data_IF_971970622066
#
_entry.id   IF_971970622066
#
_cell.length_a   1.000
_cell.length_b   1.000
_cell.length_c   1.000
_cell.angle_alpha   90.00
_cell.angle_beta   90.00
_cell.angle_gamma   90.00
#
_symmetry.space_group_name_H-M   'P 1'
#
loop_
_entity.id
_entity.type
_entity.pdbx_description
1 polymer ?
#
# COMPACT_ATOMS: atom_id res chain seq x y z
N UNK A 1 -14.84 -34.76 0.20
CA UNK A 1 -14.68 -34.06 0.22
C UNK A 1 -14.37 -32.66 0.08
N UNK A 2 -14.35 -32.47 0.46
CA UNK A 2 -14.45 -30.75 0.50
C UNK A 2 -13.27 -30.30 -0.10
N UNK A 3 -12.96 -29.57 -0.86
CA UNK A 3 -11.76 -29.20 -0.50
C UNK A 3 -12.03 -28.04 0.07
N UNK A 4 -11.36 -27.69 1.09
CA UNK A 4 -11.52 -26.65 1.78
C UNK A 4 -10.58 -25.76 1.82
N UNK A 5 -9.70 -25.86 0.53
CA UNK A 5 -9.22 -24.70 -0.45
C UNK A 5 -9.55 -23.83 -0.67
N UNK A 6 -11.00 -24.14 -1.11
CA UNK A 6 -11.50 -23.23 -2.02
C UNK A 6 -12.26 -22.36 -0.41
N UNK A 7 -12.40 -23.00 0.59
CA UNK A 7 -13.18 -21.99 1.31
C UNK A 7 -11.81 -20.91 2.26
N UNK A 8 -10.44 -20.41 1.50
CA UNK A 8 -9.57 -19.55 1.96
C UNK A 8 -10.05 -18.42 1.52
N UNK A 9 -10.47 -17.38 2.10
CA UNK A 9 -10.41 -15.91 1.43
C UNK A 9 -8.74 -15.87 1.18
N UNK A 10 -9.21 -14.59 -0.28
CA UNK A 10 -7.64 -13.94 0.04
C UNK A 10 -7.35 -12.70 0.62
N UNK A 11 -6.63 -12.07 0.41
CA UNK A 11 -6.04 -11.14 1.11
C UNK A 11 -7.19 -9.90 0.32
N UNK A 12 -7.41 -10.27 -1.00
CA UNK A 12 -8.17 -8.92 -1.84
C UNK A 12 -9.60 -9.58 -1.06
N UNK A 13 -10.19 -10.20 -0.80
CA UNK A 13 -11.21 -10.88 -0.88
C UNK A 13 -11.62 -10.07 1.08
N UNK A 14 -10.27 -10.62 2.16
CA UNK A 14 -10.37 -9.95 3.69
C UNK A 14 -10.82 -8.45 3.65
N UNK A 15 -10.03 -7.45 2.52
CA UNK A 15 -9.98 -5.96 2.47
C UNK A 15 -11.42 -5.40 1.81
N UNK A 16 -11.96 -6.71 1.65
CA UNK A 16 -13.57 -5.90 0.55
C UNK A 16 -13.49 -5.99 -0.31
N UNK A 17 -12.86 -6.54 -1.35
CA UNK A 17 -12.68 -6.49 -2.80
C UNK A 17 -12.12 -5.08 -2.94
N UNK A 18 -12.54 -4.72 -4.57
CA UNK A 18 -11.92 -3.43 -5.12
C UNK A 18 -12.34 -2.38 -4.17
N UNK A 19 -13.96 -2.42 -3.92
CA UNK A 19 -13.85 -0.94 -3.25
C UNK A 19 -13.35 -0.69 -1.72
N UNK A 20 -13.10 -1.87 -1.18
CA UNK A 20 -12.33 -2.18 0.19
C UNK A 20 -10.67 -1.85 -0.25
N UNK A 21 -10.08 -1.97 -1.31
CA UNK A 21 -8.58 -1.34 -1.57
C UNK A 21 -8.78 0.10 -1.84
N UNK A 22 -9.86 0.10 -2.79
CA UNK A 22 -9.99 1.31 -3.08
C UNK A 22 -9.95 2.53 -2.00
N UNK A 23 -10.74 2.17 -0.55
CA UNK A 23 -11.08 2.94 0.52
C UNK A 23 -9.85 3.13 1.16
N UNK A 24 -9.17 2.08 1.54
CA UNK A 24 -7.57 1.52 2.14
C UNK A 24 -6.88 2.95 1.45
N UNK A 25 -6.51 2.63 0.00
CA UNK A 25 -5.83 3.69 -0.76
C UNK A 25 -6.26 5.45 -0.26
N UNK A 26 -7.23 5.55 -0.74
CA UNK A 26 -7.55 6.61 -0.72
C UNK A 26 -7.64 7.24 0.75
N UNK A 27 -8.35 6.63 1.85
CA UNK A 27 -7.44 7.06 3.00
C UNK A 27 -5.80 7.10 3.47
N UNK A 28 -5.49 6.27 2.48
CA UNK A 28 -4.10 6.65 3.37
C UNK A 28 -3.01 7.42 2.23
N UNK A 29 -3.68 8.32 1.02
CA UNK A 29 -3.02 9.05 0.78
C UNK A 29 -3.80 10.63 1.14
N UNK A 30 -5.02 10.29 1.67
CA UNK A 30 -6.00 11.40 2.29
C UNK A 30 -5.03 11.45 4.04
N UNK A 31 -4.83 10.62 4.39
CA UNK A 31 -3.83 10.90 5.65
C UNK A 31 -2.32 11.97 5.10
N UNK A 32 -2.16 11.00 4.53
CA UNK A 32 -0.24 11.69 3.95
C UNK A 32 -0.76 12.95 3.54
N UNK A 33 -1.68 13.90 3.12
CA UNK A 33 -1.94 14.70 2.92
C UNK A 33 -2.23 15.51 3.74
N UNK A 34 -2.44 15.38 5.10
CA UNK A 34 -3.05 16.48 6.04
C UNK A 34 -2.15 16.35 6.97
N UNK A 35 -1.21 14.70 7.40
CA UNK A 35 -0.90 14.81 8.64
C UNK A 35 0.79 15.41 8.62
N UNK A 36 0.64 16.22 9.68
CA UNK A 36 1.77 17.23 9.43
C UNK A 36 3.47 15.87 10.04
N UNK A 37 2.80 14.60 10.73
CA UNK A 37 3.85 13.92 10.90
C UNK A 37 4.15 12.99 9.18
N UNK A 38 4.14 13.52 8.46
CA UNK A 38 4.01 12.20 7.36
C UNK A 38 4.25 13.68 6.15
N UNK A 39 5.23 14.80 6.56
CA UNK A 39 5.30 15.68 5.64
C UNK A 39 7.01 15.18 4.62
N UNK A 40 7.60 14.24 5.55
CA UNK A 40 8.87 14.27 4.99
C UNK A 40 7.90 13.00 3.19
N UNK A 41 7.58 11.95 4.08
CA UNK A 41 6.72 11.32 3.14
C UNK A 41 5.90 11.91 1.81
N UNK A 42 5.26 12.98 2.18
CA UNK A 42 4.83 13.64 1.15
C UNK A 42 5.38 14.56 0.30
N UNK A 43 6.24 14.79 0.89
CA UNK A 43 7.63 15.70 -0.29
C UNK A 43 8.55 14.56 -1.24
N UNK A 44 8.04 13.60 -1.09
CA UNK A 44 8.65 12.53 -2.06
C UNK A 44 7.60 12.51 -3.30
N UNK A 45 6.44 13.20 -3.05
CA UNK A 45 5.40 13.23 -3.99
C UNK A 45 5.15 14.32 -4.68
N UNK A 46 4.64 14.23 -6.13
CA UNK A 46 4.37 15.65 -6.86
C UNK A 46 3.18 16.36 -5.86
N UNK A 47 3.28 17.51 -6.38
CA UNK A 47 1.89 18.06 -6.14
C UNK A 47 0.51 17.32 -6.52
N UNK A 48 0.47 16.77 -7.34
CA UNK A 48 -1.06 15.79 -7.04
C UNK A 48 -0.90 14.75 -6.82
N UNK A 49 -1.53 13.75 -5.76
CA UNK A 49 -1.49 12.64 -5.56
C UNK A 49 -2.42 12.13 -6.04
N UNK A 50 -3.09 12.34 -7.14
CA UNK A 50 -4.06 11.38 -8.10
C UNK A 50 -3.89 10.24 -8.74
N UNK A 51 -2.24 10.52 -9.05
CA UNK A 51 -2.06 9.41 -10.28
C UNK A 51 -1.36 7.98 -9.29
N UNK A 52 -0.91 8.70 -7.84
CA UNK A 52 -0.19 8.04 -6.92
C UNK A 52 -1.54 6.92 -6.23
N UNK A 53 -2.85 7.67 -6.62
CA UNK A 53 -3.50 7.32 -5.65
C UNK A 53 -4.35 5.91 -6.70
N UNK A 54 -4.11 5.77 -8.12
CA UNK A 54 -4.85 5.02 -9.42
C UNK A 54 -3.73 3.86 -8.82
N UNK A 55 -2.24 4.51 -9.23
CA UNK A 55 -1.48 3.19 -9.32
C UNK A 55 -1.23 2.32 -7.97
N UNK A 56 -1.34 2.61 -6.67
CA UNK A 56 -1.61 2.11 -5.73
C UNK A 56 -2.90 0.91 -5.70
N UNK A 57 -3.81 1.43 -6.38
CA UNK A 57 -4.99 0.69 -5.84
C UNK A 57 -4.70 -0.03 -6.89
N UNK A 58 -4.61 -0.17 -8.34
CA UNK A 58 -4.26 -1.14 -9.04
C UNK A 58 -3.04 -2.08 -8.85
N UNK A 59 -2.25 -1.40 -8.15
CA UNK A 59 -1.17 -2.64 -7.68
C UNK A 59 -1.40 -3.50 -6.88
N UNK A 60 -2.05 -2.84 -5.56
CA UNK A 60 -2.57 -3.55 -4.42
C UNK A 60 -3.80 -4.31 -4.86
N UNK A 61 -4.49 -4.47 -5.49
CA UNK A 61 -5.46 -5.02 -5.92
C UNK A 61 -4.61 -6.93 -6.80
N UNK A 62 -3.71 -6.59 -7.36
CA UNK A 62 -3.21 -7.39 -7.72
C UNK A 62 -2.49 -8.44 -7.45
N UNK A 63 -1.62 -7.54 -5.91
CA UNK A 63 -0.77 -7.97 -4.53
C UNK A 63 -1.81 -9.10 -4.32
N UNK A 64 -2.87 -8.63 -3.89
CA UNK A 64 -3.22 -9.13 -2.86
C UNK A 64 -4.17 -10.12 -3.43
N UNK A 65 -4.36 -10.62 -4.64
CA UNK A 65 -5.40 -11.67 -5.54
C UNK A 65 -6.29 -11.25 -5.99
N UNK A 66 -6.51 -10.31 -6.12
CA UNK A 66 -7.43 -9.53 -7.26
C UNK A 66 -7.03 -9.40 -8.54
N UNK A 67 -7.93 -8.72 -9.18
CA UNK A 67 -7.80 -8.15 -10.75
C UNK A 67 -6.34 -7.60 -11.27
N UNK A 68 -5.24 -8.26 -11.99
CA UNK A 68 -3.75 -7.92 -12.48
C UNK A 68 -4.39 -6.09 -12.85
N UNK A 69 -5.04 -5.68 -12.42
CA UNK A 69 -4.94 -4.22 -13.45
C UNK A 69 -3.80 -3.09 -13.11
N UNK A 70 -2.58 -3.47 -12.19
CA UNK A 70 -1.75 -2.91 -12.86
C UNK A 70 -0.54 -3.46 -14.28
N UNK A 71 -0.74 -4.79 -14.00
CA UNK A 71 0.13 -5.28 -15.34
C UNK A 71 -0.31 -5.37 -16.13
N UNK A 72 -1.91 -5.02 -16.45
CA UNK A 72 -2.69 -5.06 -17.32
C UNK A 72 -2.35 -3.92 -18.42
N UNK A 73 -1.80 -2.67 -17.17
CA UNK A 73 -1.50 -1.12 -17.94
C UNK A 73 0.29 -1.10 -18.46
N UNK A 74 0.83 -1.25 -17.33
CA UNK A 74 2.30 -1.35 -17.42
C UNK A 74 3.28 -2.77 -17.58
N UNK A 75 2.82 -3.48 -16.95
CA UNK A 75 3.64 -4.59 -17.28
C UNK A 75 3.58 -4.97 -16.00
N UNK A 76 5.05 -5.99 -15.63
CA UNK A 76 5.57 -5.86 -14.42
C UNK A 76 5.91 -5.02 -13.58
N UNK A 77 5.70 -4.59 -12.34
CA UNK A 77 5.82 -3.96 -11.45
C UNK A 77 6.82 -3.47 -11.21
N UNK A 78 7.55 -3.86 -11.21
CA UNK A 78 9.37 -3.60 -10.90
C UNK A 78 9.03 -2.54 -9.84
N UNK A 79 9.01 -2.50 -8.80
CA UNK A 79 8.83 -1.46 -7.58
C UNK A 79 10.02 -0.52 -7.81
N UNK A 80 11.25 -1.65 -7.11
CA UNK A 80 12.20 -0.99 -7.04
C UNK A 80 12.87 -0.07 -8.12
N UNK A 81 12.96 -0.71 -9.03
CA UNK A 81 13.17 0.37 -10.24
C UNK A 81 12.63 1.09 -10.54
N UNK A 82 11.36 1.40 -10.49
CA UNK A 82 10.54 2.42 -10.48
C UNK A 82 10.52 3.57 -9.81
N UNK A 83 11.12 3.34 -8.41
CA UNK A 83 11.15 3.93 -6.93
C UNK A 83 12.82 4.37 -7.15
N UNK A 84 13.34 4.36 -7.74
CA UNK A 84 15.12 4.63 -7.90
C UNK A 84 15.28 6.02 -8.09
N UNK A 85 14.41 6.94 -8.71
CA UNK A 85 14.41 8.06 -9.06
C UNK A 85 14.00 9.10 -7.49
N UNK A 86 13.16 8.38 -6.20
CA UNK A 86 13.06 8.89 -5.26
C UNK A 86 14.09 8.52 -4.10
N UNK A 87 14.11 9.77 -3.42
CA UNK A 87 15.01 9.08 -2.26
C UNK A 87 14.39 8.67 -1.18
N UNK A 88 14.42 7.20 -0.89
CA UNK A 88 13.32 6.67 0.15
C UNK A 88 14.71 5.82 1.10
N UNK A 89 14.83 6.28 2.00
CA UNK A 89 15.13 6.13 3.35
C UNK A 89 14.54 5.16 4.37
N UNK A 90 15.15 5.07 5.86
CA UNK A 90 14.63 4.86 7.07
C UNK A 90 13.11 5.66 7.22
N UNK A 91 13.56 6.74 7.20
CA UNK A 91 12.29 7.66 7.44
C UNK A 91 11.56 7.84 6.41
N UNK A 92 11.64 7.61 5.48
CA UNK A 92 10.33 7.53 4.11
C UNK A 92 9.90 6.70 4.70
N UNK A 93 10.45 5.12 4.65
CA UNK A 93 9.71 3.79 5.04
C UNK A 93 8.98 3.72 5.99
N UNK A 94 9.82 4.28 6.85
CA UNK A 94 8.73 4.33 8.43
C UNK A 94 7.47 5.70 8.69
N UNK A 95 7.48 6.26 8.18
CA UNK A 95 6.74 7.57 7.94
C UNK A 95 5.43 6.42 6.43
N UNK A 96 6.12 5.84 5.37
CA UNK A 96 4.75 5.34 4.91
C UNK A 96 4.05 3.76 5.65
N UNK A 97 5.02 3.72 6.49
CA UNK A 97 4.45 2.79 7.60
C UNK A 97 2.91 2.90 8.61
N UNK A 98 3.55 4.07 9.10
CA UNK A 98 2.46 4.94 9.94
C UNK A 98 1.76 5.19 9.45
N UNK A 99 1.35 6.07 8.05
CA UNK A 99 0.30 6.56 7.50
C UNK A 99 -0.29 5.25 6.65
N UNK A 100 0.02 3.78 6.76
CA UNK A 100 -0.95 2.93 6.17
C UNK A 100 -1.13 2.15 7.23
N UNK A 101 -0.58 2.36 8.53
CA UNK A 101 -0.85 2.34 9.88
C UNK A 101 -2.58 2.94 10.35
N UNK A 102 -2.34 3.93 10.30
CA UNK A 102 -3.60 5.17 10.49
C UNK A 102 -4.67 5.21 9.63
N UNK A 103 -4.33 4.84 8.22
CA UNK A 103 -5.35 4.39 7.46
C UNK A 103 -6.33 3.65 7.74
N UNK A 104 -5.83 2.10 7.90
CA UNK A 104 -6.20 0.84 8.21
C UNK A 104 -7.17 1.35 9.93
N UNK A 105 -6.15 1.99 10.80
CA UNK A 105 -6.97 2.58 12.31
C UNK A 105 -8.55 3.22 11.73
N UNK A 106 -8.24 4.20 10.53
CA UNK A 106 -9.43 5.00 10.45
C UNK A 106 -10.49 4.08 9.72
N UNK A 107 -10.10 3.35 9.39
CA UNK A 107 -10.85 2.03 8.72
C UNK A 107 -11.67 1.52 9.27
N UNK A 108 -11.53 1.25 10.42
CA UNK A 108 -11.52 0.43 11.79
C UNK A 108 -11.54 -0.93 11.64
N UNK A 109 -10.29 -1.52 11.20
CA UNK A 109 -9.63 -2.62 10.60
C UNK A 109 -9.68 -3.12 12.12
N UNK A 110 -9.51 -4.43 13.10
CA UNK A 110 -9.11 -5.05 13.66
C UNK A 110 -7.88 -4.82 13.89
N UNK A 111 -7.22 -4.96 15.08
CA UNK A 111 -5.94 -4.96 15.33
C UNK A 111 -5.05 -6.01 15.06
N UNK A 112 -5.71 -7.21 14.88
CA UNK A 112 -4.72 -8.47 14.40
C UNK A 112 -4.41 -8.31 12.99
N UNK A 113 -5.72 -7.66 12.10
CA UNK A 113 -5.52 -7.33 10.61
C UNK A 113 -4.42 -6.78 10.27
N UNK A 114 -4.34 -5.40 11.65
CA UNK A 114 -3.50 -3.99 11.11
C UNK A 114 -2.17 -4.81 10.82
N UNK A 115 -1.60 -5.80 12.27
CA UNK A 115 -0.51 -6.27 12.38
C UNK A 115 -0.22 -6.76 11.11
N UNK A 116 -1.05 -7.81 11.15
CA UNK A 116 -0.75 -8.67 9.98
C UNK A 116 -0.47 -8.01 8.66
N UNK A 117 -0.94 -6.99 8.34
CA UNK A 117 -0.71 -5.72 6.90
C UNK A 117 0.54 -5.37 7.28
N UNK A 118 1.18 -4.80 8.49
CA UNK A 118 2.24 -3.84 8.33
C UNK A 118 2.93 -4.83 8.42
N UNK A 119 3.20 -6.57 8.83
CA UNK A 119 4.19 -7.04 8.70
C UNK A 119 4.33 -7.41 7.13
N UNK A 120 3.57 -7.69 6.24
CA UNK A 120 3.15 -7.83 4.51
C UNK A 120 3.89 -6.27 3.95
N UNK A 121 3.41 -5.17 3.98
CA UNK A 121 3.83 -4.37 4.20
C UNK A 121 5.11 -3.38 4.22
N UNK A 122 5.78 -4.05 5.37
CA UNK A 122 7.37 -3.94 5.81
C UNK A 122 8.11 -4.27 4.60
N UNK A 123 8.26 -5.59 4.51
CA UNK A 123 8.75 -6.03 3.16
C UNK A 123 8.99 -5.16 2.50
N UNK A 124 7.67 -5.33 1.42
CA UNK A 124 7.74 -3.94 0.51
C UNK A 124 8.12 -2.96 0.51
N UNK A 125 8.02 -2.20 1.52
CA UNK A 125 8.75 -1.30 1.96
C UNK A 125 9.92 -0.82 1.71
N UNK A 126 10.47 -2.11 2.96
CA UNK A 126 11.80 -2.23 2.84
C UNK A 126 12.72 -2.33 1.42
N UNK A 127 11.68 -2.88 0.68
CA UNK A 127 12.75 -3.52 -0.05
C UNK A 127 12.81 -2.35 -1.18
N UNK A 128 11.87 -0.90 -1.17
CA UNK A 128 12.20 0.44 -2.27
C UNK A 128 13.08 1.10 -1.49
N UNK A 129 14.02 0.87 -0.09
CA UNK A 129 14.73 1.61 0.29
C UNK A 129 16.35 1.76 -0.79
N UNK A 130 16.02 3.12 -0.76
CA UNK A 130 17.32 3.12 -2.35
C UNK A 130 18.52 4.07 -1.04
N UNK A 131 18.68 3.97 0.27
CA UNK A 131 19.73 5.22 1.02
C UNK A 131 20.05 4.41 2.17
N UNK A 132 21.00 4.75 2.71
CA UNK A 132 21.22 3.77 4.21
C UNK A 132 20.40 4.40 5.25
N UNK A 133 19.94 5.85 5.22
CA UNK A 133 19.17 6.22 6.71
C UNK A 133 18.30 7.40 6.15
#
# INVERSE_FOLDING_TARGET
>A
MTDTNETQPTAFEILGGEPGIRRLVDRFYDVMDIDEDLKVLRAVHGPSLEQARDKLYWYLCGYFGGPQHYIERFGHPRLRARHLPYSIGILERDQWLLCMARAMKDLAYDDALIERMLEIFFGVADWMRNKDG
#
